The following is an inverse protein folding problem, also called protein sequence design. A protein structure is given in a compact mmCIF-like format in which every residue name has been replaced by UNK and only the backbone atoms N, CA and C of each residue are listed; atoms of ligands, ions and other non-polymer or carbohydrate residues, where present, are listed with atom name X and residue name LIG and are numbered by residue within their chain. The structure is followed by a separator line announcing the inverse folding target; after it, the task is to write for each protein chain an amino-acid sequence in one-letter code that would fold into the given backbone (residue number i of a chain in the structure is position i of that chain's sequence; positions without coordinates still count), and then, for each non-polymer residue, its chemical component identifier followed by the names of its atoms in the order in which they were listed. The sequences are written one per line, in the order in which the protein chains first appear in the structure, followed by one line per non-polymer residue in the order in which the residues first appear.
data_IF_421777637224
#
_entry.id   IF_421777637224
#
_cell.length_a   1.000
_cell.length_b   1.000
_cell.length_c   1.000
_cell.angle_alpha   90.00
_cell.angle_beta   90.00
_cell.angle_gamma   90.00
#
_symmetry.space_group_name_H-M   'P 1'
#
loop_
_entity.id
_entity.type
_entity.pdbx_description
1 polymer ?
#
# COMPACT_ATOMS: atom_id res chain seq x y z
N UNK A 1 -2.63 1.59 -6.07
CA UNK A 1 -2.34 2.65 -6.87
C UNK A 1 -0.84 3.34 -7.33
N UNK A 2 0.20 3.22 -6.13
CA UNK A 2 1.50 3.34 -6.64
C UNK A 2 2.30 2.68 -6.91
N UNK A 3 2.07 1.10 -7.09
CA UNK A 3 2.18 0.46 -7.90
C UNK A 3 1.92 0.70 -9.42
N UNK A 4 0.27 0.63 -9.41
CA UNK A 4 0.01 1.27 -10.78
C UNK A 4 0.91 2.46 -11.80
N UNK A 5 1.30 3.38 -10.87
CA UNK A 5 1.79 4.29 -11.28
C UNK A 5 3.14 4.06 -11.78
N UNK A 6 3.64 3.02 -10.95
CA UNK A 6 5.16 2.91 -11.20
C UNK A 6 5.50 1.57 -12.27
N UNK A 7 4.48 1.06 -12.12
CA UNK A 7 4.39 0.35 -13.15
C UNK A 7 4.16 0.64 -14.69
N UNK A 8 3.28 1.50 -14.76
CA UNK A 8 3.35 2.76 -15.92
C UNK A 8 4.88 2.95 -16.57
N UNK A 9 5.11 4.12 -15.48
CA UNK A 9 6.63 4.03 -15.82
C UNK A 9 7.33 3.06 -15.88
N UNK A 10 7.47 1.75 -15.85
CA UNK A 10 8.08 0.67 -16.18
C UNK A 10 7.74 -0.04 -17.34
N UNK A 11 6.73 0.71 -17.83
CA UNK A 11 5.99 0.51 -19.27
C UNK A 11 4.87 -0.80 -19.59
N UNK A 12 4.86 -1.47 -18.13
CA UNK A 12 3.75 -2.49 -18.00
C UNK A 12 2.31 -1.92 -18.06
N UNK A 13 1.74 -1.49 -18.73
CA UNK A 13 0.58 -0.97 -19.01
C UNK A 13 -0.56 -1.75 -18.91
N UNK A 14 -0.82 -3.50 -19.06
CA UNK A 14 -2.03 -3.56 -19.06
C UNK A 14 -2.03 -4.31 -17.53
N UNK A 15 -0.98 -4.17 -16.85
CA UNK A 15 -0.76 -4.28 -15.33
C UNK A 15 -0.91 -3.28 -14.33
N UNK A 16 -0.53 -1.91 -14.97
CA UNK A 16 -0.75 -0.79 -14.01
C UNK A 16 -2.34 -0.54 -14.66
N UNK A 17 -2.98 -0.98 -15.78
CA UNK A 17 -4.66 -0.50 -15.77
C UNK A 17 -5.32 -1.40 -14.98
N UNK A 18 -5.12 -2.46 -14.83
CA UNK A 18 -5.76 -3.25 -13.74
C UNK A 18 -5.74 -2.79 -12.32
N UNK A 19 -3.90 -2.74 -12.00
CA UNK A 19 -4.00 -2.41 -10.50
C UNK A 19 -4.54 -0.62 -10.05
N UNK A 20 -5.12 0.05 -11.24
CA UNK A 20 -6.00 1.36 -10.97
C UNK A 20 -7.14 0.51 -10.83
N UNK A 21 -7.76 -0.38 -11.40
CA UNK A 21 -8.93 -0.63 -12.14
C UNK A 21 -9.43 -1.72 -10.62
N UNK A 22 -9.13 -2.76 -10.03
CA UNK A 22 -9.40 -3.75 -9.22
C UNK A 22 -9.61 -3.50 -8.01
N UNK A 23 -9.24 -2.32 -7.29
CA UNK A 23 -9.81 -1.74 -5.68
C UNK A 23 -11.08 -1.01 -6.51
N UNK A 24 -11.55 -0.66 -7.28
CA UNK A 24 -13.18 -0.89 -6.96
C UNK A 24 -14.03 -1.38 -6.92
N UNK A 25 -13.58 -2.91 -7.73
CA UNK A 25 -14.56 -4.20 -7.32
C UNK A 25 -14.32 -5.06 -6.14
N UNK A 26 -12.95 -4.78 -5.51
CA UNK A 26 -12.44 -5.79 -4.55
C UNK A 26 -12.26 -4.96 -3.31
N UNK A 27 -12.33 -3.18 -3.44
CA UNK A 27 -12.73 -3.01 -1.82
C UNK A 27 -13.70 -2.33 -2.08
N UNK A 28 -13.44 -1.04 -2.58
CA UNK A 28 -14.30 0.56 -2.60
C UNK A 28 -16.01 0.31 -2.94
N UNK A 29 -16.36 -1.32 -3.52
CA UNK A 29 -17.96 -2.17 -3.65
C UNK A 29 -18.00 -1.70 -2.39
N UNK A 30 -17.50 -2.46 -1.55
CA UNK A 30 -17.60 -3.11 0.06
C UNK A 30 -18.05 -1.95 1.25
N UNK A 31 -17.14 -1.16 0.77
CA UNK A 31 -16.65 0.36 1.17
C UNK A 31 -17.64 0.91 1.43
N UNK A 32 -18.34 1.48 0.20
CA UNK A 32 -18.90 2.25 0.07
C UNK A 32 -20.52 2.68 0.81
N UNK A 33 -21.18 1.77 1.13
CA UNK A 33 -21.56 2.11 2.22
C UNK A 33 -21.30 2.65 3.55
N UNK A 34 -20.29 1.86 4.18
CA UNK A 34 -19.41 3.16 5.55
C UNK A 34 -18.89 4.13 4.93
N UNK A 35 -18.58 5.06 3.77
CA UNK A 35 -17.93 5.96 3.14
C UNK A 35 -19.30 6.82 3.29
N UNK A 36 -20.17 6.50 2.76
CA UNK A 36 -21.98 7.39 2.26
C UNK A 36 -21.81 7.67 3.67
N UNK A 37 -22.31 6.55 4.42
CA UNK A 37 -22.44 6.74 5.93
C UNK A 37 -21.76 8.34 6.99
N UNK A 38 -20.27 8.22 6.44
CA UNK A 38 -19.40 9.39 7.41
C UNK A 38 -19.14 10.29 6.22
N UNK A 39 -20.31 10.54 5.18
CA UNK A 39 -19.89 11.75 4.27
C UNK A 39 -19.01 11.93 3.18
N UNK A 40 -18.26 10.93 3.22
CA UNK A 40 -17.02 10.69 2.34
C UNK A 40 -17.72 9.92 1.25
N UNK A 41 -16.96 11.05 -0.33
CA UNK A 41 -17.53 11.04 -1.63
C UNK A 41 -17.01 9.78 -2.11
N UNK A 42 -17.71 9.42 -2.94
CA UNK A 42 -17.21 7.81 -4.06
C UNK A 42 -16.40 8.23 -4.69
N UNK A 43 -15.37 7.13 -4.66
CA UNK A 43 -13.70 7.18 -5.22
C UNK A 43 -13.70 6.90 -6.52
N UNK A 44 -14.56 5.78 -7.12
CA UNK A 44 -14.67 4.74 -7.83
C UNK A 44 -14.47 5.33 -9.28
N UNK A 45 -14.87 7.07 -9.62
CA UNK A 45 -14.54 7.42 -10.91
C UNK A 45 -13.14 7.86 -11.06
N UNK A 46 -12.20 8.12 -9.43
CA UNK A 46 -11.17 8.37 -9.65
C UNK A 46 -10.18 6.80 -10.57
N UNK A 47 -10.13 5.86 -9.98
CA UNK A 47 -9.94 4.78 -10.35
C UNK A 47 -10.22 4.44 -11.43
N UNK A 48 -11.62 4.56 -11.85
CA UNK A 48 -11.51 4.11 -13.17
C UNK A 48 -10.72 5.15 -14.30
N UNK A 49 -11.02 6.56 -14.03
CA UNK A 49 -10.33 7.16 -14.62
C UNK A 49 -8.91 7.05 -15.26
N UNK A 50 -8.27 6.82 -13.94
CA UNK A 50 -6.90 6.40 -13.99
C UNK A 50 -6.47 5.13 -14.88
N UNK A 51 -7.53 3.90 -14.83
CA UNK A 51 -7.30 3.14 -15.81
C UNK A 51 -6.81 3.57 -17.19
N UNK A 52 -7.95 4.16 -17.37
CA UNK A 52 -8.40 4.50 -18.53
C UNK A 52 -7.19 4.98 -19.38
N UNK A 53 -6.80 6.43 -18.02
CA UNK A 53 -5.67 7.28 -18.99
C UNK A 53 -4.54 6.43 -19.39
N UNK A 54 -3.88 5.05 -18.74
CA UNK A 54 -3.48 4.18 -18.92
C UNK A 54 -3.47 3.47 -20.40
N UNK A 55 -5.04 3.29 -20.65
CA UNK A 55 -5.45 2.49 -21.61
C UNK A 55 -5.28 3.60 -22.68
N UNK A 56 -5.55 4.78 -22.66
CA UNK A 56 -5.05 5.44 -23.36
C UNK A 56 -3.70 6.23 -24.17
N UNK A 57 -2.31 5.79 -23.29
CA UNK A 57 -1.64 5.95 -23.34
C UNK A 57 -1.13 7.28 -22.89
N UNK A 58 -1.87 8.31 -21.45
CA UNK A 58 -1.91 9.53 -21.01
C UNK A 58 0.03 9.54 -20.76
N UNK A 59 0.24 10.44 -20.90
CA UNK A 59 2.01 11.04 -20.44
C UNK A 59 2.15 10.46 -18.85
N UNK A 60 3.02 10.41 -18.62
CA UNK A 60 3.69 9.84 -17.24
C UNK A 60 3.18 10.51 -16.11
N UNK A 61 3.16 12.39 -16.66
CA UNK A 61 2.78 13.34 -15.95
C UNK A 61 1.68 13.07 -15.60
N UNK A 62 0.65 12.94 -16.69
CA UNK A 62 -0.81 12.85 -16.20
C UNK A 62 -0.99 11.58 -15.70
N UNK A 63 -0.50 10.72 -15.73
CA UNK A 63 -0.52 9.25 -14.66
C UNK A 63 -0.26 9.48 -13.46
N UNK A 64 0.50 10.56 -13.08
CA UNK A 64 1.00 11.05 -11.67
C UNK A 64 -0.18 11.83 -11.25
N UNK A 65 -0.55 12.69 -11.87
CA UNK A 65 -1.92 13.91 -11.19
C UNK A 65 -2.94 12.96 -10.92
N UNK A 66 -3.09 11.88 -11.67
CA UNK A 66 -4.46 11.12 -12.05
C UNK A 66 -3.95 10.26 -10.40
N UNK A 67 -3.17 9.70 -9.95
CA UNK A 67 -1.99 9.09 -8.68
C UNK A 67 -2.39 10.13 -7.71
N UNK A 68 -1.89 10.94 -7.86
CA UNK A 68 -2.06 12.13 -6.59
C UNK A 68 -3.65 12.25 -6.61
N UNK A 69 -4.27 12.48 -7.25
CA UNK A 69 -5.60 12.97 -6.85
C UNK A 69 -6.25 11.79 -5.72
N UNK A 70 -6.37 10.44 -6.68
CA UNK A 70 -6.73 9.04 -5.84
C UNK A 70 -6.60 9.56 -4.45
N UNK A 71 -4.89 8.88 -4.25
CA UNK A 71 -4.06 9.59 -2.93
C UNK A 71 -4.55 11.10 -1.98
N UNK A 72 -4.65 11.75 -2.39
CA UNK A 72 -5.84 12.97 -1.49
C UNK A 72 -7.12 12.67 -1.38
N UNK A 73 -8.50 11.92 -2.49
CA UNK A 73 -9.01 11.39 -1.92
C UNK A 73 -8.95 9.96 -0.48
N UNK A 74 -7.99 9.23 -1.02
CA UNK A 74 -7.91 8.04 0.44
C UNK A 74 -7.35 8.63 1.71
N UNK A 75 -6.75 9.99 1.33
CA UNK A 75 -6.15 10.68 2.65
C UNK A 75 -7.70 11.65 3.44
N UNK A 76 -8.23 12.33 2.81
CA UNK A 76 -9.52 12.87 3.23
C UNK A 76 -10.52 11.91 3.45
N UNK A 77 -10.62 10.81 2.82
CA UNK A 77 -11.51 9.60 3.68
C UNK A 77 -11.05 9.19 4.94
N UNK A 78 -9.65 9.49 5.20
CA UNK A 78 -9.12 8.32 6.63
C UNK A 78 -9.61 9.64 7.34
N UNK A 79 -9.39 11.01 7.25
CA UNK A 79 -9.54 12.12 8.22
C UNK A 79 -11.23 11.77 8.64
N UNK A 80 -12.24 11.17 7.48
CA UNK A 80 -13.83 10.84 8.33
C UNK A 80 -13.65 9.53 9.27
N UNK A 81 -12.72 8.94 9.82
CA UNK A 81 -12.78 7.40 10.14
C UNK A 81 -13.41 7.92 11.91
N UNK A 82 -14.02 7.23 12.30
CA UNK A 82 -14.46 7.28 13.80
C UNK A 82 -13.61 7.06 14.86
N UNK A 83 -13.57 8.48 15.87
CA UNK A 83 -13.24 7.96 17.00
C UNK A 83 -12.58 7.04 17.93
N UNK A 84 -11.50 6.72 18.10
CA UNK A 84 -10.96 5.51 18.69
C UNK A 84 -10.16 6.03 19.81
N UNK A 85 -9.98 5.04 21.18
CA UNK A 85 -9.95 4.64 22.41
C UNK A 85 -7.83 4.89 21.90
N UNK A 86 -7.65 4.16 20.92
CA UNK A 86 -6.07 4.15 20.41
C UNK A 86 -5.34 5.63 20.90
N UNK A 87 -3.95 5.33 20.87
CA UNK A 87 -3.36 6.50 20.66
C UNK A 87 -3.18 6.58 19.06
N UNK A 88 -2.82 7.45 18.70
CA UNK A 88 -2.62 8.06 17.34
C UNK A 88 -1.16 7.21 16.63
N UNK A 89 -0.55 6.87 17.76
CA UNK A 89 0.71 6.33 17.30
C UNK A 89 0.24 4.83 17.30
N UNK A 90 -0.96 4.00 17.93
CA UNK A 90 -1.29 2.77 18.47
C UNK A 90 -1.99 2.69 16.53
N UNK A 91 -2.78 3.72 16.15
CA UNK A 91 -3.71 3.42 15.16
C UNK A 91 -2.88 3.53 13.89
N UNK A 92 -2.11 4.39 13.94
CA UNK A 92 -0.93 4.63 12.66
C UNK A 92 -0.22 3.43 12.29
N UNK A 93 1.05 3.12 13.60
CA UNK A 93 1.06 1.54 13.57
C UNK A 93 0.78 0.68 13.20
N UNK A 94 -0.45 0.55 13.68
CA UNK A 94 -1.86 -0.59 13.20
C UNK A 94 -1.72 -0.69 11.77
N UNK A 95 -2.34 0.04 10.88
CA UNK A 95 -2.29 0.42 9.40
C UNK A 95 -0.93 0.31 9.09
N UNK A 96 0.51 0.78 9.68
CA UNK A 96 1.41 -0.14 8.41
C UNK A 96 1.84 -1.33 8.98
N UNK A 97 1.71 -1.63 10.00
CA UNK A 97 1.60 -3.17 10.27
C UNK A 97 0.92 -4.26 9.14
N UNK A 98 -0.49 -3.78 8.74
CA UNK A 98 -0.87 -4.37 7.73
C UNK A 98 -0.98 -4.48 6.71
N UNK A 99 0.10 -3.16 6.45
CA UNK A 99 0.34 -3.14 5.23
C UNK A 99 1.91 -3.76 4.86
N UNK A 100 2.53 -3.78 6.05
CA UNK A 100 3.67 -5.12 6.14
C UNK A 100 3.80 -6.34 6.21
N UNK A 101 2.71 -6.71 6.45
CA UNK A 101 1.96 -7.97 6.51
C UNK A 101 1.65 -8.44 5.40
N UNK A 102 0.90 -7.97 4.90
CA UNK A 102 0.39 -7.94 3.50
C UNK A 102 1.55 -7.74 2.26
N UNK A 103 2.67 -6.88 2.69
CA UNK A 103 3.65 -6.84 2.01
C UNK A 103 4.35 -8.25 1.62
N UNK A 104 4.62 -8.86 2.67
CA UNK A 104 5.06 -9.67 2.67
C UNK A 104 4.50 -11.25 2.26
N UNK A 105 3.54 -11.21 2.59
CA UNK A 105 2.00 -12.56 2.25
C UNK A 105 2.30 -12.57 0.36
N UNK A 106 1.97 -11.16 0.13
CA UNK A 106 2.07 -10.84 -1.21
C UNK A 106 3.53 -11.36 -2.00
N UNK A 107 4.70 -11.32 -1.42
CA UNK A 107 6.28 -11.84 -1.32
C UNK A 107 6.36 -13.05 -1.62
N UNK A 108 5.84 -14.05 -0.49
CA UNK A 108 5.70 -15.26 -0.70
C UNK A 108 4.77 -15.71 -1.55
N UNK A 109 3.23 -15.91 -1.90
CA UNK A 109 2.40 -15.54 -2.94
C UNK A 109 3.14 -15.72 -3.97
N UNK A 110 4.07 -14.43 -4.67
CA UNK A 110 4.61 -14.37 -5.73
C UNK A 110 5.65 -15.05 -6.28
N UNK A 111 6.70 -15.80 -4.96
CA UNK A 111 7.65 -16.65 -5.29
C UNK A 111 7.00 -18.24 -5.29
N UNK A 112 6.12 -18.06 -5.11
CA UNK A 112 5.42 -19.68 -5.20
C UNK A 112 4.92 -19.97 -6.48
N UNK A 113 3.62 -18.64 -6.94
CA UNK A 113 3.29 -18.77 -8.38
C UNK A 113 4.13 -18.33 -9.31
N UNK A 114 4.89 -17.62 -9.59
CA UNK A 114 5.37 -16.72 -10.38
C UNK A 114 4.73 -15.60 -10.61
N UNK A 115 3.39 -15.55 -10.21
CA UNK A 115 2.80 -14.07 -10.87
C UNK A 115 3.41 -12.94 -10.48
N UNK A 116 3.62 -11.77 -11.20
CA UNK A 116 3.52 -10.80 -11.05
C UNK A 116 2.65 -10.24 -10.76
N UNK A 117 1.16 -10.14 -10.49
CA UNK A 117 0.53 -9.84 -10.15
C UNK A 117 0.62 -9.53 -8.54
N UNK A 118 0.83 -10.76 -8.16
CA UNK A 118 1.05 -10.53 -6.70
C UNK A 118 2.37 -9.59 -5.95
N UNK A 119 3.14 -9.99 -6.91
CA UNK A 119 4.66 -9.36 -6.99
C UNK A 119 4.39 -7.80 -6.28
N UNK A 120 3.51 -6.99 -7.45
CA UNK A 120 2.89 -5.80 -7.64
C UNK A 120 2.22 -5.26 -6.80
N UNK A 121 1.49 -6.48 -6.28
CA UNK A 121 0.23 -5.78 -4.84
C UNK A 121 1.53 -5.86 -3.89
N UNK A 122 2.56 -6.43 -3.46
CA UNK A 122 2.95 -7.04 -2.12
C UNK A 122 4.10 -5.04 -2.45
N UNK A 123 4.67 -5.23 -3.30
CA UNK A 123 5.09 -4.00 -3.82
C UNK A 123 4.31 -2.88 -3.28
N UNK A 124 2.87 -2.74 -4.05
CA UNK A 124 2.06 -1.59 -3.56
C UNK A 124 1.86 -1.37 -1.61
N UNK A 125 1.42 -2.34 -1.37
CA UNK A 125 1.53 -2.72 0.10
C UNK A 125 3.00 -2.03 1.09
N UNK A 126 3.97 -2.37 0.64
CA UNK A 126 5.25 -1.86 0.72
C UNK A 126 5.72 -0.45 0.68
N UNK A 127 4.86 0.24 -0.37
CA UNK A 127 5.09 1.61 -0.64
C UNK A 127 4.16 2.38 0.27
N UNK A 128 2.87 1.65 0.49
CA UNK A 128 2.06 2.44 1.47
C UNK A 128 2.65 2.51 2.73
N UNK A 129 3.00 1.56 3.18
CA UNK A 129 3.61 1.47 4.56
C UNK A 129 4.57 1.91 4.40
N UNK A 130 5.33 2.60 3.68
CA UNK A 130 6.90 3.20 3.73
C UNK A 130 6.39 4.59 4.20
N UNK A 131 5.02 5.21 2.69
CA UNK A 131 4.34 6.27 2.78
C UNK A 131 4.22 6.77 4.22
N UNK A 132 3.35 5.64 4.70
CA UNK A 132 2.36 6.12 5.54
C UNK A 132 3.39 6.45 6.85
N UNK A 133 4.60 5.15 7.09
CA UNK A 133 5.44 5.59 8.34
C UNK A 133 6.17 7.15 8.18
N UNK A 134 6.38 7.63 7.13
CA UNK A 134 7.21 8.54 6.49
C UNK A 134 5.95 9.88 7.08
N UNK A 135 4.79 9.77 6.97
CA UNK A 135 3.66 10.65 7.50
C UNK A 135 3.83 10.91 9.22
N UNK A 136 3.75 9.62 9.48
CA UNK A 136 3.25 9.75 11.26
C UNK A 136 4.81 9.39 11.72
N UNK A 137 6.02 9.46 11.18
CA UNK A 137 7.21 8.99 11.68
C UNK A 137 6.95 9.71 12.95
N UNK A 138 7.11 11.52 13.15
CA UNK A 138 7.19 12.00 14.71
C UNK A 138 6.23 11.23 16.19
N UNK A 139 4.68 11.06 15.25
CA UNK A 139 3.86 10.21 16.57
C UNK A 139 4.42 9.44 16.75
N UNK A 140 5.00 8.59 15.96
CA UNK A 140 5.26 6.86 16.12
C UNK A 140 6.74 6.83 16.84
N UNK A 141 7.55 7.50 16.42
CA UNK A 141 8.30 7.82 17.43
C UNK A 141 8.22 7.95 19.17
N UNK A 142 7.76 9.48 19.17
CA UNK A 142 7.27 9.86 20.21
C UNK A 142 6.18 8.88 21.17
N UNK A 143 5.33 8.43 20.30
CA UNK A 143 4.47 7.65 21.11
C UNK A 143 4.74 6.02 21.67
N UNK A 144 5.93 5.23 20.58
CA UNK A 144 6.26 4.03 21.22
C UNK A 144 7.55 4.18 20.18
N UNK A 145 8.55 4.31 20.93
CA UNK A 145 10.06 4.10 19.93
C UNK A 145 9.72 2.87 19.69
N UNK A 146 9.71 1.82 20.17
CA UNK A 146 10.27 0.27 19.95
C UNK A 146 9.45 0.30 18.25
N UNK A 147 8.20 0.45 18.58
CA UNK A 147 7.56 0.30 17.06
C UNK A 147 7.96 0.70 16.39
N UNK A 148 8.44 2.27 16.81
CA UNK A 148 9.31 2.78 15.61
C UNK A 148 10.39 2.30 15.17
N UNK A 149 11.31 1.61 15.65
CA UNK A 149 12.66 0.57 15.20
C UNK A 149 11.97 -0.82 14.45
N UNK A 150 10.46 -1.07 14.70
CA UNK A 150 10.38 -2.25 14.13
C UNK A 150 9.90 -2.38 12.79
N UNK A 151 9.53 -0.94 12.85
CA UNK A 151 8.90 -0.78 11.59
C UNK A 151 9.71 -0.35 10.52
N UNK A 152 10.62 0.70 10.94
CA UNK A 152 11.70 0.62 10.07
C UNK A 152 12.49 0.03 10.00
N UNK A 153 12.87 -0.99 10.12
CA UNK A 153 13.43 -2.84 9.73
C UNK A 153 12.60 -3.15 8.54
N UNK A 154 11.27 -3.53 9.43
CA UNK A 154 10.69 -4.15 8.36
C UNK A 154 10.56 -3.55 6.96
N UNK A 155 10.90 -2.83 7.26
CA UNK A 155 10.11 -1.46 5.60
C UNK A 155 12.13 -1.56 4.82
N UNK A 156 13.07 -1.42 5.93
CA UNK A 156 14.43 -2.02 5.48
C UNK A 156 14.28 -3.51 4.18
N UNK A 157 13.91 -4.75 5.25
CA UNK A 157 13.49 -5.54 4.53
C UNK A 157 12.72 -6.06 3.58
N UNK A 158 11.10 -5.26 3.27
CA UNK A 158 11.10 -4.89 2.24
C UNK A 158 11.55 -4.65 1.13
N UNK A 159 12.39 -3.20 1.50
CA UNK A 159 12.85 -2.41 0.33
C UNK A 159 14.26 -3.25 -0.25
N UNK A 160 14.61 -4.51 0.10
CA UNK A 160 15.50 -5.17 -0.14
C UNK A 160 15.01 -6.48 -1.49
N UNK A 161 13.73 -6.67 -0.71
CA UNK A 161 12.80 -7.73 -2.30
C UNK A 161 12.10 -7.04 -3.04
N UNK A 162 11.67 -5.83 -2.88
CA UNK A 162 10.69 -5.07 -3.36
C UNK A 162 11.38 -3.76 -3.92
N UNK A 163 12.81 -3.84 -4.32
CA UNK A 163 13.31 -2.71 -5.11
C UNK A 163 12.94 -1.77 -6.31
N UNK A 164 11.56 -2.05 -7.06
CA UNK A 164 11.09 -1.50 -7.71
C UNK A 164 9.87 -2.34 -7.78
N UNK A 165 9.05 -1.65 -8.83
CA UNK A 165 7.83 -2.44 -9.58
C UNK A 165 7.96 -3.07 -10.35
N UNK A 166 9.10 -3.14 -11.49
CA UNK A 166 9.62 -4.35 -11.94
C UNK A 166 10.10 -5.84 -11.01
N UNK A 167 9.66 -6.61 -11.56
CA UNK A 167 9.70 -7.96 -10.86
C UNK A 167 11.03 -8.18 -10.91
N UNK A 168 12.13 -8.44 -9.98
CA UNK A 168 13.63 -9.46 -9.98
C UNK A 168 13.25 -11.09 -10.89
N UNK A 169 14.52 -11.04 -11.65
CA UNK A 169 14.14 -12.29 -12.73
C UNK A 169 13.75 -13.74 -11.96
N UNK A 170 14.09 -13.66 -10.50
CA UNK A 170 13.88 -14.51 -9.82
C UNK A 170 13.51 -14.12 -7.83
N UNK A 171 12.54 -14.34 -7.80
CA UNK A 171 11.81 -13.86 -5.75
C UNK A 171 11.84 -15.09 -5.29
N UNK A 172 12.76 -14.97 -4.93
CA UNK A 172 13.80 -15.99 -3.56
C UNK A 172 14.34 -15.63 -2.56
N UNK A 173 13.59 -14.34 -2.22
CA UNK A 173 14.12 -13.61 -1.04
C UNK A 173 13.75 -14.22 0.25
N UNK A 174 14.35 -14.04 1.26
CA UNK A 174 14.25 -14.87 3.01
C UNK A 174 12.69 -14.85 2.89
N UNK A 175 11.93 -15.01 2.55
CA UNK A 175 10.45 -15.09 3.42
C UNK A 175 10.00 -15.37 5.04
N UNK A 176 11.12 -16.42 5.55
CA UNK A 176 11.14 -16.49 6.80
C UNK A 176 11.50 -14.73 7.77
N UNK A 177 12.49 -14.59 7.03
CA UNK A 177 12.91 -13.10 7.64
C UNK A 177 12.08 -12.44 7.57
N UNK A 178 11.13 -11.96 5.82
CA UNK A 178 10.04 -11.17 6.32
C UNK A 178 8.86 -10.99 7.06
N UNK A 179 8.37 -13.10 7.33
CA UNK A 179 7.38 -12.65 8.43
C UNK A 179 7.97 -13.04 9.83
N UNK A 180 9.15 -13.13 10.22
CA UNK A 180 9.97 -12.51 11.18
C UNK A 180 9.73 -11.11 11.70
N UNK A 181 10.15 -10.62 10.36
CA UNK A 181 9.89 -8.88 10.21
C UNK A 181 8.89 -8.44 11.27
N UNK A 182 7.92 -8.77 10.11
CA UNK A 182 6.07 -8.39 10.29
C UNK A 182 5.64 -9.05 11.61
N UNK A 183 5.74 -9.93 11.89
CA UNK A 183 5.87 -10.40 13.99
C UNK A 183 6.57 -9.57 14.58
N UNK A 184 7.40 -9.10 14.36
CA UNK A 184 8.22 -8.37 15.47
C UNK A 184 7.35 -6.95 15.33
N UNK A 185 6.87 -6.20 14.32
CA UNK A 185 5.76 -4.90 14.61
C UNK A 185 4.94 -5.38 15.39
N UNK A 186 3.95 -6.37 14.82
CA UNK A 186 2.46 -6.74 15.68
C UNK A 186 2.85 -6.97 17.08
N UNK A 187 4.11 -7.58 17.58
CA UNK A 187 4.65 -7.69 18.97
C UNK A 187 4.35 -6.08 19.89
N UNK A 188 5.23 -5.20 18.74
CA UNK A 188 5.59 -4.11 19.55
C UNK A 188 4.52 -3.20 19.17
N UNK A 189 3.54 -3.80 18.75
CA UNK A 189 1.82 -3.04 18.74
C UNK A 189 1.04 -3.56 20.08
N UNK A 190 1.91 -4.85 20.66
CA UNK A 190 0.78 -5.74 21.62
C UNK A 190 0.24 -6.19 20.95
N UNK A 191 -0.14 -7.17 19.64
CA UNK A 191 -0.50 -7.87 18.96
C UNK A 191 0.08 -9.46 18.58
#
# INVERSE_FOLDING_TARGET
MIAARDAYAAGRKEEAAAMFAHPVGEVLADMEGAFAARGVPSMNELFVDASAGVIADETTEQINTRTAAILAALRAAAEKAPADARSPAAISGGVISDQIDRAADMYRLAGASGDYGHYLDGYGFYKAAEGAYARGRTVIETGNPALAAQIAAALTALGAVYPSAEAPAAINGDVAALSAASSRVMLALGR
#
